data_IF_561935079746
#
_entry.id   IF_561935079746
#
_cell.length_a   1.000
_cell.length_b   1.000
_cell.length_c   1.000
_cell.angle_alpha   90.00
_cell.angle_beta   90.00
_cell.angle_gamma   90.00
#
_symmetry.space_group_name_H-M   'P 1'
#
loop_
_entity.id
_entity.type
_entity.pdbx_description
1 polymer ?
#
# COMPACT_ATOMS: atom_id res chain seq x y z
N UNK A 1 -8.83 -10.32 -4.17
CA UNK A 1 -9.39 -10.26 -5.40
C UNK A 1 -10.81 -9.78 -4.87
N UNK A 2 -10.72 -10.13 -3.26
CA UNK A 2 -12.21 -9.68 -2.73
C UNK A 2 -12.47 -8.18 -2.75
N UNK A 3 -11.97 -7.03 -2.32
CA UNK A 3 -12.04 -5.85 -2.92
C UNK A 3 -12.28 -5.31 -4.13
N UNK A 4 -11.56 -6.06 -5.04
CA UNK A 4 -12.21 -5.28 -6.48
C UNK A 4 -13.28 -6.23 -7.32
N UNK A 5 -13.97 -7.42 -6.36
CA UNK A 5 -15.51 -7.62 -6.35
C UNK A 5 -16.74 -6.42 -6.00
N UNK A 6 -16.17 -6.20 -4.96
CA UNK A 6 -17.05 -5.62 -3.90
C UNK A 6 -16.98 -3.62 -4.57
N UNK A 7 -15.99 -3.31 -5.15
CA UNK A 7 -16.02 -2.32 -5.75
C UNK A 7 -16.64 -2.32 -7.17
N UNK A 8 -16.58 -3.78 -7.93
CA UNK A 8 -17.62 -3.59 -9.49
C UNK A 8 -18.80 -3.85 -8.90
N UNK A 9 -19.00 -4.60 -8.11
CA UNK A 9 -20.63 -4.82 -7.49
C UNK A 9 -21.30 -3.46 -7.24
N UNK A 10 -20.65 -2.73 -6.70
CA UNK A 10 -20.95 -1.29 -5.78
C UNK A 10 -21.63 -0.22 -7.13
N UNK A 11 -20.51 -0.18 -8.00
CA UNK A 11 -19.92 0.51 -9.13
C UNK A 11 -21.24 0.34 -9.83
N UNK A 12 -21.63 -1.01 -10.29
CA UNK A 12 -22.41 -1.83 -11.18
C UNK A 12 -24.46 -1.09 -10.90
N UNK A 13 -23.93 -0.76 -9.87
CA UNK A 13 -25.76 0.32 -8.94
C UNK A 13 -25.36 1.33 -8.94
N UNK A 14 -24.11 2.40 -9.16
CA UNK A 14 -24.36 3.84 -9.20
C UNK A 14 -25.04 3.85 -10.51
N UNK A 15 -26.26 5.41 -10.26
CA UNK A 15 -27.12 5.85 -11.13
C UNK A 15 -26.36 7.00 -11.91
N UNK A 16 -26.60 7.07 -12.82
CA UNK A 16 -25.93 7.88 -13.62
C UNK A 16 -27.37 8.97 -14.34
N UNK A 17 -27.45 10.18 -13.24
CA UNK A 17 -28.55 11.01 -14.06
C UNK A 17 -28.32 12.09 -15.59
N UNK A 18 -27.23 11.75 -16.20
CA UNK A 18 -27.15 12.76 -17.02
C UNK A 18 -26.54 11.69 -17.93
N UNK A 19 -27.43 11.77 -19.73
CA UNK A 19 -26.73 11.13 -20.42
C UNK A 19 -25.83 11.23 -21.35
N UNK A 20 -25.18 12.10 -20.67
CA UNK A 20 -23.77 12.36 -20.98
C UNK A 20 -22.61 11.72 -20.70
N UNK A 21 -23.12 11.37 -18.87
CA UNK A 21 -22.22 10.72 -18.31
C UNK A 21 -22.81 8.83 -18.41
N UNK A 22 -23.84 8.06 -18.91
CA UNK A 22 -24.35 7.56 -19.42
C UNK A 22 -23.55 7.34 -20.91
N UNK A 23 -23.36 8.13 -21.56
CA UNK A 23 -22.41 7.71 -23.15
C UNK A 23 -21.16 7.61 -22.51
N UNK A 24 -20.46 8.15 -21.76
CA UNK A 24 -18.97 8.29 -21.38
C UNK A 24 -18.74 6.62 -20.01
N UNK A 25 -19.69 6.46 -20.14
CA UNK A 25 -19.63 5.06 -18.74
C UNK A 25 -19.48 3.80 -20.07
N UNK A 26 -20.39 4.44 -20.57
CA UNK A 26 -20.89 2.85 -22.08
C UNK A 26 -19.79 2.64 -22.96
N UNK A 27 -18.86 4.19 -23.29
CA UNK A 27 -17.90 4.00 -24.49
C UNK A 27 -16.32 3.80 -23.88
N UNK A 28 -16.45 4.17 -22.21
CA UNK A 28 -15.32 3.59 -21.67
C UNK A 28 -15.30 1.51 -21.41
N UNK A 29 -16.51 1.62 -21.00
CA UNK A 29 -16.49 -0.35 -20.90
C UNK A 29 -16.42 -0.35 -22.04
N UNK A 30 -16.92 -0.29 -22.98
CA UNK A 30 -16.54 -0.60 -24.72
C UNK A 30 -15.35 -0.65 -24.85
N UNK A 31 -14.80 0.41 -25.02
CA UNK A 31 -13.15 0.71 -25.33
C UNK A 31 -12.48 -0.46 -24.33
N UNK A 32 -12.10 -0.45 -23.55
CA UNK A 32 -11.59 -1.02 -22.25
C UNK A 32 -11.94 -2.65 -22.53
N UNK A 33 -13.45 -3.48 -22.75
CA UNK A 33 -13.70 -4.58 -22.90
C UNK A 33 -13.07 -5.36 -24.09
N UNK A 34 -12.52 -4.33 -25.31
CA UNK A 34 -12.31 -4.91 -25.90
C UNK A 34 -13.39 -4.79 -27.43
N UNK A 35 -14.68 -3.77 -27.11
CA UNK A 35 -15.60 -3.82 -27.82
C UNK A 35 -16.14 -3.57 -29.37
N UNK A 36 -14.92 -3.45 -29.73
CA UNK A 36 -14.74 -3.47 -30.92
C UNK A 36 -13.95 -4.27 -31.99
N UNK A 37 -14.80 -5.29 -32.89
CA UNK A 37 -14.30 -6.22 -33.90
C UNK A 37 -14.19 -5.93 -34.95
N UNK A 38 -13.76 -6.23 -36.19
CA UNK A 38 -14.36 -5.83 -37.40
C UNK A 38 -14.13 -7.78 -38.03
N UNK A 39 -15.61 -8.39 -38.11
CA UNK A 39 -14.91 -9.67 -39.21
C UNK A 39 -15.70 -9.53 -40.55
N UNK A 40 -15.30 -10.27 -41.22
CA UNK A 40 -15.51 -9.68 -42.96
C UNK A 40 -16.17 -8.66 -43.28
N UNK A 41 -15.54 -7.55 -43.06
CA UNK A 41 -15.98 -6.04 -43.21
C UNK A 41 -16.89 -5.39 -42.84
N UNK A 42 -17.73 -6.41 -41.55
CA UNK A 42 -18.50 -6.17 -40.62
C UNK A 42 -18.17 -5.07 -39.39
N UNK A 43 -18.87 -4.39 -38.89
CA UNK A 43 -18.20 -4.18 -37.43
C UNK A 43 -19.43 -4.80 -36.37
N UNK A 44 -18.56 -5.52 -35.36
CA UNK A 44 -19.45 -6.56 -34.30
C UNK A 44 -18.93 -5.81 -32.72
N UNK A 45 -19.79 -5.39 -32.02
CA UNK A 45 -19.61 -4.73 -30.81
C UNK A 45 -19.53 -6.12 -30.00
N UNK A 46 -18.11 -6.19 -29.03
CA UNK A 46 -18.29 -7.48 -27.93
C UNK A 46 -17.60 -7.15 -26.95
N UNK A 47 -18.09 -7.33 -25.63
CA UNK A 47 -17.89 -6.49 -24.04
C UNK A 47 -17.91 -7.95 -23.44
N UNK A 48 -16.45 -8.25 -22.81
CA UNK A 48 -15.99 -9.63 -22.57
C UNK A 48 -15.71 -9.18 -20.95
N UNK A 49 -16.96 -9.11 -20.17
CA UNK A 49 -16.71 -8.72 -18.22
C UNK A 49 -16.57 -9.54 -17.42
N UNK A 50 -16.39 -9.75 -16.20
CA UNK A 50 -16.39 -10.53 -14.75
C UNK A 50 -17.53 -10.79 -14.33
N UNK A 51 -18.23 -9.69 -14.46
CA UNK A 51 -18.98 -9.58 -13.74
C UNK A 51 -20.51 -9.55 -13.83
N UNK A 52 -21.62 -9.92 -13.78
CA UNK A 52 -22.80 -10.43 -14.35
C UNK A 52 -23.82 -9.02 -14.28
N UNK A 53 -23.49 -8.29 -13.02
CA UNK A 53 -24.37 -7.19 -12.68
C UNK A 53 -24.11 -6.22 -13.56
N UNK A 54 -22.98 -6.01 -14.08
CA UNK A 54 -22.14 -5.17 -15.27
C UNK A 54 -22.35 -5.13 -16.43
N UNK A 55 -22.82 -6.61 -16.83
CA UNK A 55 -22.79 -6.84 -18.41
C UNK A 55 -24.28 -6.71 -18.70
N UNK A 56 -25.63 -6.82 -17.16
CA UNK A 56 -26.79 -6.30 -17.33
C UNK A 56 -26.85 -4.80 -17.42
N UNK A 57 -26.10 -4.08 -16.58
CA UNK A 57 -26.07 -2.15 -16.58
C UNK A 57 -26.01 -2.21 -18.42
N UNK A 58 -24.46 -2.60 -18.58
CA UNK A 58 -24.21 -2.25 -19.67
C UNK A 58 -24.95 -2.73 -21.32
N UNK A 59 -26.01 -4.03 -21.12
CA UNK A 59 -27.17 -4.28 -22.21
C UNK A 59 -28.00 -3.23 -21.73
N UNK A 60 -28.67 -2.98 -20.86
CA UNK A 60 -29.63 -1.88 -20.52
C UNK A 60 -29.01 -0.42 -20.89
N UNK A 61 -27.66 0.17 -20.94
CA UNK A 61 -27.65 1.12 -20.98
C UNK A 61 -27.23 1.10 -22.61
N UNK A 62 -26.96 0.16 -23.28
CA UNK A 62 -27.04 0.00 -24.81
C UNK A 62 -28.97 0.70 -25.15
N UNK A 63 -29.90 -0.20 -24.69
CA UNK A 63 -30.81 -0.11 -25.24
C UNK A 63 -31.55 0.80 -24.83
N UNK A 64 -31.81 1.39 -23.67
CA UNK A 64 -31.97 2.44 -23.81
C UNK A 64 -31.42 4.05 -24.24
N UNK A 65 -30.47 4.24 -23.79
CA UNK A 65 -29.26 5.41 -24.95
C UNK A 65 -29.06 5.41 -25.96
N UNK A 66 -29.18 4.27 -26.74
CA UNK A 66 -28.30 3.71 -28.08
C UNK A 66 -29.83 3.23 -29.19
N UNK A 67 -30.99 2.33 -28.47
CA UNK A 67 -31.84 1.66 -29.31
C UNK A 67 -31.54 0.76 -29.51
N UNK A 68 -30.48 0.08 -29.40
CA UNK A 68 -30.09 -1.32 -29.91
C UNK A 68 -29.66 -2.22 -29.03
N UNK A 69 -31.16 -3.38 -29.34
CA UNK A 69 -30.73 -4.99 -28.96
C UNK A 69 -29.37 -5.43 -28.86
N UNK A 70 -28.55 -5.56 -27.66
CA UNK A 70 -27.61 -6.86 -27.33
C UNK A 70 -28.39 -8.20 -26.81
N UNK A 71 -27.53 -9.41 -27.01
CA UNK A 71 -27.56 -10.24 -26.70
C UNK A 71 -26.36 -10.34 -25.45
N UNK A 72 -26.56 -11.27 -24.16
CA UNK A 72 -25.78 -11.64 -22.87
C UNK A 72 -25.63 -12.90 -23.30
N UNK A 73 -24.41 -13.59 -23.38
CA UNK A 73 -23.98 -15.33 -23.43
C UNK A 73 -23.20 -15.45 -21.66
N UNK A 74 -23.44 -16.30 -21.60
CA UNK A 74 -22.41 -16.53 -20.17
C UNK A 74 -21.35 -17.71 -20.61
N UNK A 75 -20.41 -17.64 -20.81
CA UNK A 75 -19.08 -18.12 -21.13
C UNK A 75 -18.31 -19.19 -19.91
N UNK A 76 -18.41 -20.08 -20.03
CA UNK A 76 -17.96 -21.33 -18.56
C UNK A 76 -16.10 -20.71 -18.98
N UNK A 77 -15.31 -20.16 -17.59
CA UNK A 77 -14.21 -19.96 -17.69
C UNK A 77 -13.49 -21.45 -18.45
N UNK A 78 -12.98 -21.26 -19.15
CA UNK A 78 -11.58 -22.41 -19.35
C UNK A 78 -10.66 -22.58 -18.40
N UNK A 79 -9.96 -23.39 -18.64
CA UNK A 79 -8.37 -23.99 -17.61
C UNK A 79 -7.77 -22.79 -17.47
N UNK A 80 -7.21 -21.70 -18.70
CA UNK A 80 -5.94 -20.25 -18.83
C UNK A 80 -6.87 -19.58 -17.74
N UNK A 81 -7.93 -19.13 -17.90
CA UNK A 81 -8.65 -17.99 -17.10
C UNK A 81 -9.93 -18.40 -16.00
N UNK A 82 -9.63 -18.64 -15.00
CA UNK A 82 -10.51 -18.66 -13.98
C UNK A 82 -11.46 -17.88 -13.94
N UNK A 83 -13.18 -18.44 -13.39
CA UNK A 83 -14.29 -17.22 -13.28
C UNK A 83 -15.20 -17.41 -14.36
N UNK A 84 -16.04 -16.84 -14.15
CA UNK A 84 -17.92 -16.94 -15.14
C UNK A 84 -17.31 -15.84 -15.90
N UNK A 85 -17.13 -15.67 -17.23
CA UNK A 85 -17.52 -14.56 -18.09
C UNK A 85 -18.88 -14.37 -18.76
N UNK A 86 -18.89 -13.06 -19.07
CA UNK A 86 -20.30 -12.46 -19.84
C UNK A 86 -19.54 -12.07 -20.65
N UNK A 87 -20.57 -12.23 -21.97
CA UNK A 87 -20.30 -11.48 -23.31
C UNK A 87 -21.19 -11.03 -23.76
N UNK A 88 -21.63 -9.71 -23.66
CA UNK A 88 -22.73 -8.54 -24.21
C UNK A 88 -22.05 -8.26 -26.09
N UNK A 89 -23.05 -9.00 -26.55
CA UNK A 89 -22.65 -8.43 -28.45
C UNK A 89 -24.06 -8.40 -28.47
N UNK A 90 -23.31 -7.65 -29.85
CA UNK A 90 -24.15 -6.89 -31.01
C UNK A 90 -23.68 -7.39 -32.30
N UNK A 91 -24.49 -7.92 -33.03
CA UNK A 91 -23.82 -8.44 -34.02
C UNK A 91 -24.51 -7.85 -35.17
N UNK A 92 -25.69 -7.31 -35.23
CA UNK A 92 -26.42 -6.47 -36.15
C UNK A 92 -26.44 -4.84 -35.53
N UNK A 93 -26.22 -3.95 -36.40
CA UNK A 93 -26.32 -2.88 -36.75
C UNK A 93 -24.84 -2.35 -35.59
N UNK A 94 -23.67 -2.94 -35.49
CA UNK A 94 -22.95 -2.68 -34.50
C UNK A 94 -22.24 -1.99 -35.07
N UNK A 95 -21.67 -1.23 -36.21
CA UNK A 95 -21.50 -0.09 -37.11
C UNK A 95 -22.08 1.08 -36.48
N UNK A 96 -23.07 1.22 -36.64
CA UNK A 96 -24.09 2.04 -35.92
C UNK A 96 -24.08 3.04 -34.55
N UNK A 97 -23.93 1.56 -33.73
CA UNK A 97 -23.39 1.80 -32.20
C UNK A 97 -21.87 2.39 -31.73
N UNK A 98 -20.75 1.57 -32.58
CA UNK A 98 -19.77 2.03 -32.54
C UNK A 98 -19.71 3.01 -33.28
N UNK A 99 -20.27 4.18 -33.78
CA UNK A 99 -20.10 5.48 -34.30
C UNK A 99 -20.66 6.31 -33.14
N UNK A 100 -21.74 5.87 -32.70
CA UNK A 100 -22.27 6.68 -31.82
C UNK A 100 -21.44 6.93 -30.74
N UNK A 101 -20.62 5.38 -30.18
CA UNK A 101 -19.74 5.70 -29.16
C UNK A 101 -18.46 6.40 -29.14
N UNK A 102 -18.12 6.54 -30.52
CA UNK A 102 -17.16 6.99 -30.78
C UNK A 102 -15.64 6.03 -31.04
N UNK A 103 -16.29 4.64 -30.91
CA UNK A 103 -14.85 3.59 -31.10
C UNK A 103 -14.60 3.13 -32.39
N UNK A 104 -15.54 4.29 -33.45
CA UNK A 104 -15.00 4.46 -34.59
C UNK A 104 -15.25 5.90 -35.45
N UNK A 105 -14.20 6.37 -36.05
CA UNK A 105 -14.59 7.93 -36.51
C UNK A 105 -15.53 8.19 -37.75
N UNK A 106 -15.47 9.45 -38.58
CA UNK A 106 -16.46 9.33 -39.23
C UNK A 106 -15.94 8.41 -40.72
N UNK A 107 -15.18 8.40 -40.99
CA UNK A 107 -14.57 7.31 -41.82
C UNK A 107 -14.53 6.02 -41.69
N UNK A 108 -14.63 5.34 -40.80
CA UNK A 108 -15.14 4.14 -39.94
C UNK A 108 -13.66 3.38 -39.55
N UNK A 109 -12.66 4.63 -38.92
CA UNK A 109 -11.27 3.74 -38.87
C UNK A 109 -11.51 3.47 -37.10
N UNK A 110 -10.86 2.38 -36.84
CA UNK A 110 -10.61 2.32 -35.27
C UNK A 110 -10.56 3.43 -34.29
N UNK A 111 -11.20 3.72 -33.04
CA UNK A 111 -10.10 5.09 -32.57
C UNK A 111 -9.64 4.01 -31.20
N UNK A 112 -8.06 4.70 -31.36
CA UNK A 112 -7.26 4.10 -30.44
C UNK A 112 -7.90 4.50 -28.78
N UNK A 113 -7.65 5.78 -29.07
CA UNK A 113 -8.04 6.43 -27.16
C UNK A 113 -9.41 6.18 -26.89
N UNK A 114 -9.83 7.09 -26.10
CA UNK A 114 -11.55 7.37 -26.16
C UNK A 114 -12.05 8.85 -26.90
N UNK A 115 -12.88 8.59 -27.47
CA UNK A 115 -13.34 9.40 -28.06
C UNK A 115 -13.07 11.09 -27.54
N UNK A 116 -13.46 12.16 -28.61
CA UNK A 116 -12.70 13.18 -28.18
C UNK A 116 -13.86 14.18 -27.34
N UNK A 117 -15.27 13.06 -27.40
CA UNK A 117 -16.40 13.52 -26.69
C UNK A 117 -16.43 13.07 -24.83
N UNK A 118 -15.88 12.29 -24.80
CA UNK A 118 -15.91 11.66 -23.50
C UNK A 118 -13.57 12.12 -22.35
N UNK A 119 -12.75 12.84 -23.60
CA UNK A 119 -11.65 12.97 -23.28
C UNK A 119 -11.85 14.51 -22.70
N UNK A 120 -13.16 15.54 -23.38
CA UNK A 120 -13.07 16.60 -23.11
C UNK A 120 -14.79 17.02 -22.67
N UNK A 121 -15.52 16.17 -22.23
CA UNK A 121 -16.24 15.89 -21.49
C UNK A 121 -15.86 16.73 -20.04
N UNK A 122 -17.74 16.99 -19.03
CA UNK A 122 -17.68 17.40 -17.78
C UNK A 122 -16.25 16.57 -16.79
N UNK A 123 -16.77 16.88 -15.60
CA UNK A 123 -15.96 16.04 -14.53
C UNK A 123 -16.83 15.20 -14.17
N UNK A 124 -18.15 14.81 -14.04
CA UNK A 124 -19.09 13.94 -14.51
C UNK A 124 -19.01 12.75 -15.39
N UNK A 125 -18.48 13.61 -16.67
CA UNK A 125 -18.04 12.43 -17.72
C UNK A 125 -16.56 11.25 -17.48
N UNK A 126 -16.03 12.05 -16.76
CA UNK A 126 -14.56 11.70 -16.14
C UNK A 126 -14.71 10.80 -15.39
N UNK A 127 -15.61 11.11 -14.41
CA UNK A 127 -16.15 10.26 -13.14
C UNK A 127 -16.64 8.96 -14.15
N UNK A 128 -17.20 9.17 -15.11
CA UNK A 128 -18.17 8.30 -15.63
C UNK A 128 -17.42 7.24 -16.61
N UNK A 129 -16.40 7.78 -17.34
CA UNK A 129 -15.17 6.96 -17.69
C UNK A 129 -14.38 6.35 -17.36
N UNK A 130 -14.12 6.44 -15.54
CA UNK A 130 -13.42 6.23 -14.58
C UNK A 130 -14.07 4.98 -14.32
N UNK A 131 -15.26 4.94 -14.42
CA UNK A 131 -16.00 4.12 -13.67
C UNK A 131 -16.19 2.43 -14.48
N UNK A 132 -16.54 3.48 -15.95
CA UNK A 132 -16.53 2.06 -16.97
C UNK A 132 -15.39 1.65 -17.49
N UNK A 133 -14.16 2.20 -17.51
CA UNK A 133 -12.88 1.36 -17.34
C UNK A 133 -12.52 0.69 -16.11
N UNK A 134 -13.10 0.77 -14.73
CA UNK A 134 -12.80 -0.43 -13.97
C UNK A 134 -13.32 -0.94 -13.85
N UNK A 135 -14.88 -0.97 -14.22
CA UNK A 135 -15.83 -1.81 -14.35
C UNK A 135 -15.57 -2.92 -15.43
N UNK A 136 -14.89 -2.62 -16.80
CA UNK A 136 -14.36 -3.73 -17.23
C UNK A 136 -12.77 -4.43 -17.15
N UNK A 137 -11.95 -3.79 -16.42
CA UNK A 137 -10.14 -4.18 -16.06
C UNK A 137 -9.49 -3.67 -15.02
N UNK A 138 -10.51 -2.74 -14.52
CA UNK A 138 -10.26 -2.32 -12.99
C UNK A 138 -10.12 -3.28 -11.90
N UNK A 139 -8.56 -3.07 -11.47
CA UNK A 139 -8.35 -3.99 -9.86
C UNK A 139 -7.94 -3.05 -9.08
N UNK A 140 -8.25 -3.44 -7.90
CA UNK A 140 -7.82 -3.08 -6.35
C UNK A 140 -7.20 -3.87 -5.76
N UNK A 141 -6.17 -3.57 -5.03
CA UNK A 141 -5.26 -4.48 -4.33
C UNK A 141 -5.89 -3.45 -2.90
N UNK A 142 -5.73 -4.73 -1.52
CA UNK A 142 -5.86 -4.71 0.17
C UNK A 142 -5.06 -3.48 0.16
N UNK A 143 -5.43 -3.02 0.64
CA UNK A 143 -4.10 -2.48 2.05
C UNK A 143 -3.51 -3.47 2.59
N UNK A 144 -2.36 -2.88 2.55
CA UNK A 144 -0.61 -3.99 2.65
C UNK A 144 0.24 -3.10 3.05
N UNK A 145 1.30 -3.67 2.04
CA UNK A 145 2.63 -3.58 2.49
C UNK A 145 2.60 -2.53 0.80
N UNK A 146 1.85 -2.59 -0.24
CA UNK A 146 1.48 -1.80 -0.76
C UNK A 146 0.29 -2.07 -1.51
N UNK A 147 -0.13 -0.78 -1.71
CA UNK A 147 -1.78 -0.50 -2.83
C UNK A 147 -1.61 -0.10 -3.72
N UNK A 148 -2.72 -0.50 -4.82
CA UNK A 148 -2.89 -0.15 -5.85
C UNK A 148 -4.13 -0.31 -6.33
N UNK A 149 -4.92 0.61 -6.97
CA UNK A 149 -5.88 0.65 -8.11
C UNK A 149 -5.06 0.95 -9.58
N UNK A 150 -5.62 -0.23 -10.03
CA UNK A 150 -5.40 -0.18 -11.92
C UNK A 150 -6.66 -0.25 -12.35
N UNK A 151 -6.36 -0.47 -13.73
CA UNK A 151 -6.90 -0.54 -15.14
C UNK A 151 -6.12 -1.07 -16.03
N UNK A 152 -6.46 -2.18 -16.47
CA UNK A 152 -5.46 -2.78 -17.60
C UNK A 152 -6.22 -1.93 -18.76
N UNK A 153 -5.42 -1.28 -19.86
CA UNK A 153 -5.97 -0.37 -21.47
C UNK A 153 -5.78 -0.94 -22.38
N UNK A 154 -6.49 -1.32 -23.18
CA UNK A 154 -6.63 -1.69 -24.95
C UNK A 154 -5.27 -1.46 -25.42
N UNK A 155 -4.25 -0.02 -24.78
CA UNK A 155 -3.65 0.70 -25.51
C UNK A 155 -3.02 1.86 -25.03
N UNK A 156 -1.56 2.19 -25.45
CA UNK A 156 -1.05 3.34 -24.73
C UNK A 156 -1.89 4.63 -24.77
N UNK A 157 -2.82 5.27 -26.14
CA UNK A 157 -3.57 5.77 -26.15
C UNK A 157 -4.61 5.82 -24.86
N UNK A 158 -5.29 4.83 -24.87
CA UNK A 158 -6.46 4.70 -23.96
C UNK A 158 -5.98 4.41 -22.25
N UNK A 159 -4.76 4.61 -22.27
CA UNK A 159 -3.86 4.45 -20.67
C UNK A 159 -3.63 6.39 -20.74
N UNK A 160 -2.98 7.05 -21.75
CA UNK A 160 -3.26 8.44 -21.59
C UNK A 160 -4.44 9.41 -21.57
N UNK A 161 -5.18 8.97 -22.24
CA UNK A 161 -6.90 9.14 -21.85
C UNK A 161 -7.36 9.09 -20.61
N UNK A 162 -6.75 7.91 -19.82
CA UNK A 162 -7.72 7.93 -18.64
C UNK A 162 -6.90 8.16 -17.46
N UNK A 163 -5.46 8.92 -17.71
CA UNK A 163 -4.54 9.20 -17.07
C UNK A 163 -4.94 10.59 -16.75
N UNK A 164 -5.47 11.62 -18.72
CA UNK A 164 -5.80 12.91 -18.71
C UNK A 164 -7.76 13.24 -17.49
N UNK A 165 -8.28 11.80 -17.67
CA UNK A 165 -9.38 12.04 -16.93
C UNK A 165 -9.08 12.58 -15.78
N UNK A 166 -8.43 11.19 -14.76
CA UNK A 166 -7.96 10.73 -13.64
C UNK A 166 -7.20 12.88 -12.90
N UNK A 167 -6.45 13.39 -13.62
CA UNK A 167 -5.84 14.76 -13.53
C UNK A 167 -6.88 15.49 -13.15
N UNK A 168 -8.15 15.69 -14.42
CA UNK A 168 -9.22 16.33 -14.19
C UNK A 168 -10.07 16.33 -13.22
N UNK A 169 -9.88 15.07 -12.47
CA UNK A 169 -10.88 14.94 -11.27
C UNK A 169 -9.84 15.11 -9.57
N UNK A 170 -8.22 15.68 -10.33
CA UNK A 170 -7.38 15.92 -9.46
C UNK A 170 -6.60 14.74 -8.54
N UNK A 171 -6.63 13.78 -9.40
CA UNK A 171 -6.40 12.38 -9.13
C UNK A 171 -4.92 12.12 -9.77
N UNK A 172 -3.71 11.99 -9.01
CA UNK A 172 -2.63 11.20 -9.29
C UNK A 172 -1.99 10.10 -9.82
N UNK A 173 -2.88 9.87 -11.10
CA UNK A 173 -2.67 8.49 -11.85
C UNK A 173 -0.87 8.59 -12.80
N UNK A 174 -0.63 6.89 -12.79
CA UNK A 174 0.37 6.95 -14.01
C UNK A 174 0.05 5.81 -14.58
N UNK A 175 -0.05 6.12 -16.53
CA UNK A 175 0.38 5.40 -16.98
C UNK A 175 1.76 4.51 -17.29
N UNK A 176 1.74 2.98 -17.18
CA UNK A 176 2.80 2.19 -17.39
C UNK A 176 3.05 1.30 -18.25
N UNK A 177 3.81 0.35 -18.79
CA UNK A 177 3.55 -0.97 -19.40
C UNK A 177 3.92 -1.63 -18.29
N UNK A 178 3.32 -2.87 -18.24
CA UNK A 178 3.75 -4.29 -17.08
C UNK A 178 3.14 -5.47 -17.95
N UNK A 179 4.44 -6.25 -18.44
CA UNK A 179 4.05 -7.60 -18.61
C UNK A 179 3.29 -7.63 -20.26
N UNK A 180 4.01 -6.56 -21.33
CA UNK A 180 3.65 -6.37 -22.31
C UNK A 180 2.03 -6.06 -22.41
N UNK A 181 1.49 -5.26 -21.09
CA UNK A 181 0.20 -4.53 -21.27
C UNK A 181 0.05 -3.20 -20.71
N UNK A 182 -0.18 -2.18 -21.37
CA UNK A 182 -0.93 -1.04 -20.65
C UNK A 182 -1.92 -1.24 -19.60
N UNK A 183 -0.80 0.04 -18.50
CA UNK A 183 -1.88 0.11 -17.16
C UNK A 183 -2.09 1.08 -16.56
N UNK A 184 -2.91 1.90 -16.27
CA UNK A 184 -2.88 3.00 -15.42
C UNK A 184 -2.92 2.54 -14.34
N UNK A 185 -2.59 3.07 -13.11
CA UNK A 185 -2.27 2.85 -11.86
C UNK A 185 -1.96 4.09 -10.61
N UNK A 186 -3.25 4.22 -9.50
CA UNK A 186 -3.24 5.15 -8.29
C UNK A 186 -2.43 4.36 -7.50
N UNK A 187 -1.57 4.62 -6.63
CA UNK A 187 -0.81 4.00 -5.47
C UNK A 187 -1.05 4.76 -3.79
N UNK A 188 -0.90 5.95 -4.38
CA UNK A 188 -1.13 6.81 -3.06
C UNK A 188 -2.36 6.51 -2.48
N UNK A 189 -2.73 6.35 -1.30
CA UNK A 189 -3.39 5.77 -0.32
C UNK A 189 -4.97 6.81 -0.47
N UNK A 190 -4.60 8.21 -0.43
CA UNK A 190 -5.59 9.21 -0.18
C UNK A 190 -6.15 9.32 -1.64
N UNK A 191 -5.43 9.12 -2.59
CA UNK A 191 -5.81 9.04 -4.16
C UNK A 191 -6.09 7.91 -4.56
N UNK A 192 -5.97 6.98 -3.79
CA UNK A 192 -7.55 5.67 -4.14
C UNK A 192 -8.54 6.34 -3.39
N UNK A 193 -8.95 6.31 -2.22
CA UNK A 193 -10.10 6.97 -1.70
C UNK A 193 -11.08 7.98 -2.53
N UNK A 194 -10.13 8.87 -3.10
CA UNK A 194 -10.90 10.26 -3.62
C UNK A 194 -11.41 9.24 -5.10
N UNK A 195 -10.26 8.76 -5.66
CA UNK A 195 -11.06 8.01 -7.07
C UNK A 195 -12.08 7.11 -6.71
N UNK A 196 -11.90 6.43 -5.68
CA UNK A 196 -13.45 5.53 -5.48
C UNK A 196 -14.23 5.84 -5.31
N UNK A 197 -14.24 7.33 -4.71
CA UNK A 197 -15.14 8.06 -3.95
C UNK A 197 -16.00 8.93 -5.05
N UNK A 198 -14.84 9.14 -6.26
CA UNK A 198 -15.26 9.78 -7.02
C UNK A 198 -16.06 8.86 -8.53
N UNK A 199 -15.67 7.77 -8.41
CA UNK A 199 -16.45 6.63 -8.96
C UNK A 199 -17.80 6.21 -8.40
N UNK A 200 -18.47 6.39 -7.21
CA UNK A 200 -19.21 6.47 -6.57
C UNK A 200 -19.16 4.71 -5.44
N UNK A 201 -17.84 4.68 -5.17
CA UNK A 201 -17.82 3.02 -4.70
C UNK A 201 -17.90 3.62 -3.16
N UNK A 202 -18.27 4.52 -2.20
CA UNK A 202 -18.89 4.77 -0.96
C UNK A 202 -18.54 3.97 -0.17
N UNK A 203 -19.10 2.61 0.03
CA UNK A 203 -19.31 1.60 0.78
C UNK A 203 -17.79 1.19 0.99
N UNK A 204 -17.36 0.90 -0.18
CA UNK A 204 -15.65 0.39 -0.42
C UNK A 204 -14.66 0.87 -0.16
N UNK A 205 -14.81 2.29 -0.15
CA UNK A 205 -14.30 3.05 0.21
C UNK A 205 -13.94 3.00 1.61
N UNK A 206 -15.43 3.45 2.87
CA UNK A 206 -15.46 3.14 3.83
C UNK A 206 -14.54 1.78 4.29
N UNK A 207 -14.86 0.52 3.85
CA UNK A 207 -14.09 -0.75 4.02
C UNK A 207 -12.47 -0.46 3.70
N UNK A 208 -12.07 0.05 2.42
CA UNK A 208 -11.27 0.21 2.55
C UNK A 208 -9.80 0.67 3.23
N UNK A 209 -10.34 2.27 3.81
CA UNK A 209 -9.89 3.16 5.08
C UNK A 209 -10.19 2.14 6.21
N UNK A 210 -10.73 1.38 6.57
CA UNK A 210 -11.14 0.89 7.67
C UNK A 210 -10.15 -0.14 8.22
N UNK A 211 -9.68 -1.21 7.01
CA UNK A 211 -8.17 -1.76 6.57
C UNK A 211 -6.62 -1.09 6.53
N UNK A 212 -7.01 0.26 5.95
CA UNK A 212 -5.69 0.61 6.02
C UNK A 212 -5.38 1.21 7.27
N UNK A 213 -6.55 1.84 8.14
CA UNK A 213 -6.44 2.27 9.24
C UNK A 213 -6.09 1.12 10.78
N UNK A 214 -6.52 -0.05 10.16
CA UNK A 214 -5.97 -1.16 11.08
C UNK A 214 -4.90 -1.86 10.45
N UNK A 215 -4.54 -1.42 10.01
CA UNK A 215 -3.01 -1.95 9.14
C UNK A 215 -1.77 -1.05 9.86
N UNK A 216 -2.20 0.41 9.83
CA UNK A 216 -1.10 1.21 10.35
C UNK A 216 -1.05 1.53 11.67
N UNK A 217 -2.36 1.22 12.66
CA UNK A 217 -2.33 0.73 14.24
C UNK A 217 -1.29 -0.74 14.66
N UNK A 218 -1.11 -1.79 13.69
CA UNK A 218 -0.68 -2.51 13.92
C UNK A 218 0.86 -2.58 13.47
N UNK A 219 1.07 -1.99 12.51
CA UNK A 219 2.12 -1.61 11.84
C UNK A 219 3.04 -0.29 12.70
N UNK A 220 2.42 0.30 13.78
CA UNK A 220 2.97 0.91 14.33
C UNK A 220 3.41 0.37 15.74
N UNK A 221 2.54 -0.19 16.58
CA UNK A 221 2.38 -1.13 17.77
C UNK A 221 3.35 -2.69 17.38
N UNK A 222 3.62 -2.84 16.23
CA UNK A 222 4.87 -4.04 15.92
C UNK A 222 5.99 -2.88 16.19
N UNK A 223 6.28 -1.52 15.51
CA UNK A 223 7.65 -1.02 15.51
C UNK A 223 7.58 -0.59 16.87
N UNK A 224 6.72 -0.34 17.76
CA UNK A 224 7.03 0.33 18.97
C UNK A 224 7.68 -1.44 19.88
N UNK A 225 6.69 -2.42 19.84
CA UNK A 225 7.55 -3.27 20.88
C UNK A 225 8.56 -3.68 20.24
N UNK A 226 9.02 -3.80 18.82
CA UNK A 226 10.46 -4.13 18.17
C UNK A 226 11.51 -3.01 19.18
N UNK A 227 11.32 -1.86 19.02
CA UNK A 227 11.74 -1.06 19.88
C UNK A 227 12.41 -1.51 21.48
N UNK A 228 11.26 -1.78 21.80
CA UNK A 228 11.58 -1.81 23.22
C UNK A 228 12.21 -3.35 23.86
N UNK A 229 11.48 -4.27 22.92
CA UNK A 229 13.20 -5.56 22.68
C UNK A 229 13.86 -5.45 22.83
N UNK A 230 14.29 -4.52 20.86
CA UNK A 230 15.97 -3.95 20.77
C UNK A 230 16.48 -3.01 21.89
N UNK A 231 15.95 -2.19 22.89
CA UNK A 231 16.52 -1.40 23.97
C UNK A 231 16.71 -2.54 25.13
N UNK A 232 15.70 -3.16 25.56
CA UNK A 232 15.81 -4.42 26.63
C UNK A 232 16.76 -4.91 26.36
N UNK A 233 17.00 -5.74 25.45
CA UNK A 233 18.46 -6.71 24.97
C UNK A 233 19.63 -5.66 25.10
N UNK A 234 19.86 -4.49 24.41
CA UNK A 234 21.10 -3.78 24.70
C UNK A 234 21.23 -3.19 25.99
N UNK A 235 20.55 -2.67 26.88
CA UNK A 235 20.45 -2.60 28.17
C UNK A 235 21.13 -3.45 28.99
N UNK A 236 20.38 -5.24 29.24
CA UNK A 236 20.73 -5.98 29.91
C UNK A 236 22.01 -6.65 29.20
N UNK A 237 22.38 -6.08 27.72
CA UNK A 237 23.88 -6.36 27.74
C UNK A 237 25.12 -5.81 28.16
N UNK A 238 24.64 -4.63 27.83
CA UNK A 238 25.49 -3.51 28.57
C UNK A 238 25.66 -3.09 30.52
N UNK A 239 24.67 -3.82 31.05
CA UNK A 239 24.13 -3.76 32.45
C UNK A 239 25.56 -5.04 32.97
N UNK A 240 25.52 -6.48 31.74
CA UNK A 240 26.02 -7.59 32.25
C UNK A 240 27.97 -7.19 31.89
N UNK A 241 27.82 -6.66 30.60
CA UNK A 241 29.67 -6.15 30.61
C UNK A 241 29.98 -5.10 31.53
N UNK A 242 29.02 -4.19 32.04
CA UNK A 242 29.52 -3.48 33.03
C UNK A 242 29.76 -3.86 34.48
N UNK A 243 29.06 -4.91 34.82
CA UNK A 243 29.31 -5.29 35.61
C UNK A 243 30.50 -6.02 35.78
N UNK A 244 30.69 -6.80 34.85
CA UNK A 244 32.51 -7.54 34.71
C UNK A 244 33.46 -6.74 34.74
N UNK A 245 33.57 -5.62 34.02
CA UNK A 245 34.10 -4.67 34.25
C UNK A 245 34.36 -3.73 35.82
N UNK A 246 33.42 -3.53 36.16
CA UNK A 246 33.28 -3.20 37.87
C UNK A 246 34.10 -4.35 38.91
N UNK A 247 33.70 -5.52 38.26
CA UNK A 247 34.38 -6.97 39.23
C UNK A 247 35.72 -6.34 39.32
N UNK A 248 36.85 -6.34 38.06
CA UNK A 248 37.81 -6.19 37.64
C UNK A 248 38.35 -5.31 38.35
N UNK A 249 37.48 -3.68 37.94
CA UNK A 249 38.11 -2.15 38.56
C UNK A 249 38.39 -2.43 40.06
N UNK A 250 37.54 -3.47 40.52
CA UNK A 250 37.48 -3.53 42.30
C UNK A 250 38.86 -4.73 42.82
N UNK A 251 39.00 -5.17 41.66
CA UNK A 251 40.36 -6.36 42.17
C UNK A 251 41.55 -5.06 41.59
N UNK A 252 42.06 -4.54 40.73
CA UNK A 252 42.86 -3.90 40.35
C UNK A 252 43.12 -2.43 41.56
N UNK A 253 41.94 -1.92 41.83
CA UNK A 253 42.11 -1.03 42.73
C UNK A 253 41.85 -1.16 44.73
N UNK A 254 41.70 -2.51 45.17
CA UNK A 254 41.68 -2.49 46.04
C UNK A 254 41.07 -1.36 47.20
N UNK A 255 41.76 -1.55 47.70
CA UNK A 255 41.14 -0.14 48.62
C UNK A 255 41.58 1.18 48.66
N UNK A 256 41.85 1.61 47.57
CA UNK A 256 42.77 2.43 46.84
C UNK A 256 41.75 3.61 46.19
N UNK A 257 40.14 3.10 46.01
CA UNK A 257 39.52 4.02 45.43
C UNK A 257 38.61 4.78 46.33
N UNK A 258 38.26 6.18 46.00
CA UNK A 258 36.89 6.49 46.86
C UNK A 258 35.97 5.76 47.11
N UNK A 259 35.51 6.23 48.70
CA UNK A 259 34.50 5.08 49.07
C UNK A 259 33.15 5.26 48.17
N UNK A 260 32.87 6.44 47.94
CA UNK A 260 31.50 6.54 47.13
C UNK A 260 31.85 6.50 45.44
N UNK A 261 32.87 5.75 44.89
CA UNK A 261 32.99 4.99 43.91
C UNK A 261 32.84 3.45 44.30
N UNK A 262 33.28 3.20 45.07
CA UNK A 262 33.08 1.41 45.27
C UNK A 262 31.77 1.12 45.58
N UNK A 263 31.05 1.81 46.84
CA UNK A 263 29.92 1.70 46.80
C UNK A 263 29.10 1.23 45.55
N UNK A 264 29.03 2.20 44.87
CA UNK A 264 28.63 2.16 43.19
C UNK A 264 29.05 1.11 42.63
N UNK A 265 30.50 0.65 42.53
CA UNK A 265 31.22 -0.82 42.05
C UNK A 265 30.56 -1.82 42.65
N UNK A 266 29.84 -1.92 44.25
CA UNK A 266 29.57 -3.36 44.23
C UNK A 266 27.96 -3.07 44.57
N UNK A 267 27.30 -2.13 44.65
CA UNK A 267 25.62 -2.06 44.25
C UNK A 267 25.45 -2.51 42.73
N UNK A 268 26.51 -2.56 41.86
CA UNK A 268 26.13 -2.53 40.25
C UNK A 268 26.54 -4.55 40.49
N UNK A 269 27.67 -4.77 41.11
CA UNK A 269 28.03 -6.15 41.15
C UNK A 269 26.88 -6.95 42.11
N UNK A 270 26.14 -6.52 42.84
CA UNK A 270 24.82 -6.61 43.72
C UNK A 270 23.52 -6.67 42.76
N UNK A 271 23.41 -6.50 42.04
CA UNK A 271 22.47 -5.97 40.48
C UNK A 271 22.80 -6.07 39.09
N UNK A 272 24.11 -7.29 39.28
CA UNK A 272 24.56 -6.68 37.82
C UNK A 272 23.39 -7.02 36.55
N UNK A 273 22.54 -7.16 36.77
CA UNK A 273 20.67 -7.32 35.85
C UNK A 273 20.09 -6.39 35.45
N UNK A 274 20.13 -5.00 36.84
CA UNK A 274 19.75 -4.08 37.22
C UNK A 274 19.82 -2.79 36.04
N UNK A 275 18.97 -1.98 35.59
CA UNK A 275 19.11 -1.23 35.16
C UNK A 275 19.72 0.25 35.71
N UNK A 276 20.38 1.24 35.41
CA UNK A 276 21.32 2.00 36.36
C UNK A 276 20.10 3.15 36.92
N UNK A 277 18.45 2.98 36.51
CA UNK A 277 18.03 3.62 37.36
C UNK A 277 17.11 3.28 38.23
N UNK A 278 17.15 1.47 38.63
CA UNK A 278 17.14 0.64 39.64
C UNK A 278 17.80 0.71 40.32
N UNK A 279 19.28 1.02 39.53
CA UNK A 279 20.80 0.69 40.72
C UNK A 279 20.33 1.92 41.50
N UNK A 280 19.55 3.17 41.04
CA UNK A 280 20.04 4.92 41.75
C UNK A 280 18.89 5.16 42.48
N UNK A 281 17.61 4.11 42.69
CA UNK A 281 16.73 4.03 43.64
C UNK A 281 17.14 2.71 44.59
N UNK A 282 17.98 1.95 44.07
CA UNK A 282 18.91 1.17 45.54
C UNK A 282 19.89 1.58 46.50
N UNK A 283 20.42 2.42 45.34
CA UNK A 283 21.30 3.14 46.64
C UNK A 283 20.93 3.87 47.32
N UNK A 284 22.16 4.00 48.66
CA UNK A 284 21.41 4.66 49.90
C UNK A 284 22.84 5.51 50.08
N UNK A 285 22.57 6.79 49.95
CA UNK A 285 21.18 7.47 49.63
C UNK A 285 20.61 7.43 47.96
N UNK A 286 19.50 7.58 48.24
CA UNK A 286 19.34 7.64 46.60
C UNK A 286 19.71 8.60 45.81
N UNK A 287 19.91 8.07 44.82
CA UNK A 287 20.62 8.83 43.19
C UNK A 287 20.35 9.10 42.17
N UNK A 288 20.24 9.64 41.37
CA UNK A 288 19.87 9.38 39.85
C UNK A 288 20.81 8.68 38.93
N UNK A 289 20.07 7.97 38.29
CA UNK A 289 20.31 7.34 37.02
C UNK A 289 21.90 7.87 36.74
N UNK A 290 22.18 8.88 36.19
CA UNK A 290 23.21 9.55 35.71
C UNK A 290 24.41 9.94 36.85
N UNK A 291 24.19 10.01 38.03
CA UNK A 291 24.89 9.85 39.12
C UNK A 291 25.83 8.48 39.33
N UNK A 292 24.76 7.72 39.62
CA UNK A 292 25.60 5.80 39.45
C UNK A 292 26.09 5.94 38.19
N UNK A 293 25.73 5.76 36.64
CA UNK A 293 26.54 6.14 35.80
C UNK A 293 27.75 7.00 35.81
N UNK A 294 28.20 7.53 36.10
CA UNK A 294 29.12 8.46 36.36
C UNK A 294 30.03 8.05 37.50
N UNK A 295 29.50 7.80 38.58
CA UNK A 295 30.37 6.75 39.81
C UNK A 295 30.95 5.89 39.03
N UNK A 296 30.58 5.07 38.38
CA UNK A 296 30.84 3.77 37.73
C UNK A 296 31.84 3.89 36.36
N UNK A 297 31.71 4.96 35.80
CA UNK A 297 32.71 5.60 34.81
C UNK A 297 33.65 5.79 35.30
N UNK A 298 33.54 6.62 36.52
CA UNK A 298 35.31 7.45 36.99
C UNK A 298 35.92 5.83 38.09
N UNK A 299 34.80 5.21 38.37
CA UNK A 299 35.53 3.96 38.83
C UNK A 299 36.41 3.15 38.06
N UNK A 300 36.00 3.11 36.96
CA UNK A 300 36.60 2.16 35.67
C UNK A 300 37.54 2.64 35.51
N UNK A 301 37.41 4.16 34.72
CA UNK A 301 38.58 5.06 34.38
C UNK A 301 39.71 5.22 35.45
N UNK A 302 39.50 5.33 37.08
CA UNK A 302 40.32 5.14 38.05
C UNK A 302 41.31 3.68 38.02
N UNK A 303 40.53 2.65 37.47
CA UNK A 303 41.15 1.28 37.52
C UNK A 303 41.84 0.94 35.87
N UNK A 304 41.93 1.60 34.74
CA UNK A 304 42.36 1.54 33.87
C UNK A 304 43.52 2.28 33.75
N UNK A 305 43.35 3.16 34.39
CA UNK A 305 44.85 4.32 34.60
C UNK A 305 45.46 3.53 35.69
N UNK A 306 45.29 2.91 36.58
CA UNK A 306 46.01 1.83 37.45
C UNK A 306 46.57 0.83 36.29
N UNK A 307 45.80 0.30 35.95
CA UNK A 307 46.01 -1.02 35.37
C UNK A 307 47.34 -0.75 34.44
N UNK A 308 47.44 0.52 33.89
CA UNK A 308 48.02 0.92 32.66
C UNK A 308 49.94 0.93 33.46
N UNK A 309 49.55 1.65 34.71
CA UNK A 309 50.65 1.97 35.13
C UNK A 309 51.07 0.70 36.11
N UNK A 310 50.55 -0.31 36.41
CA UNK A 310 51.05 -1.36 36.67
C UNK A 310 51.96 -2.33 35.66
N UNK A 311 51.18 -2.15 33.94
CA UNK A 311 51.25 -3.24 33.15
C UNK A 311 50.72 -4.11 33.19
N UNK A 312 49.63 -4.23 33.21
CA UNK A 312 48.42 -5.27 33.62
C UNK A 312 47.11 -5.20 32.99
N UNK A 313 46.46 -5.96 32.46
CA UNK A 313 45.25 -6.03 31.83
C UNK A 313 44.53 -5.36 32.35
N UNK A 314 43.26 -4.05 31.52
CA UNK A 314 42.69 -3.25 32.09
C UNK A 314 41.18 -3.97 32.53
N UNK A 315 40.10 -3.10 32.37
CA UNK A 315 38.76 -3.82 32.76
C UNK A 315 38.33 -3.64 31.28
N UNK A 316 38.68 -3.28 29.96
CA UNK A 316 38.09 -4.17 29.19
C UNK A 316 38.20 -5.60 28.96
N UNK A 317 39.43 -5.81 29.03
CA UNK A 317 40.39 -7.27 28.68
C UNK A 317 39.33 -8.75 29.27
N UNK A 318 38.36 -8.19 29.99
CA UNK A 318 37.22 -9.22 30.61
C UNK A 318 35.81 -9.20 30.01
N UNK A 319 35.57 -8.55 28.67
CA UNK A 319 34.61 -8.22 28.01
C UNK A 319 34.52 -9.41 27.30
N UNK A 320 33.65 -10.31 27.14
CA UNK A 320 33.32 -11.09 25.58
C UNK A 320 32.21 -10.88 25.04
N UNK A 321 33.01 -10.98 23.60
CA UNK A 321 32.05 -10.97 22.42
C UNK A 321 30.68 -11.25 22.47
N UNK A 322 30.50 -12.14 23.24
CA UNK A 322 29.45 -12.82 23.71
C UNK A 322 28.09 -11.85 24.53
N UNK A 323 29.43 -11.00 25.47
CA UNK A 323 27.99 -9.87 26.22
C UNK A 323 28.34 -8.70 25.45
N UNK A 324 28.92 -8.47 24.18
CA UNK A 324 28.52 -7.20 23.42
C UNK A 324 27.37 -7.09 22.77
N UNK A 325 27.49 -8.92 22.14
CA UNK A 325 26.62 -9.28 20.98
C UNK A 325 26.90 -8.60 19.70
N UNK A 326 26.50 -9.52 18.60
CA UNK A 326 26.26 -8.91 16.97
C UNK A 326 25.81 -7.53 17.32
#
# INVERSE_FOLDING_TARGET
MAMTAMVKDELSRVECTKTSERKAEVTALLRFSGGLHIVGGRVVIEAELDTGSVARRLRRDISEVYGYTSGVSVLAGGNIRRGVRYLVRIAKHGEGLARQTGLVDQRGRPVRGLPPAVVSGGLNDAEAAWRGAFLAHGSLTEPGRSSSLEVTCPGPEAAMALVGAARRLGIAAKAREVRGADRVVVRDGDAISALLTRMGAHETVLAWEERRMRREVRATANRLANFDDANLRRSARAAVAASARVERALEILADDAPEHLLVAGRLRLEHGQASLEELGQRADPPMTKDAVAGRIRRLLAMADKRAKDLGIPDTESVVTDDMIGP
#
